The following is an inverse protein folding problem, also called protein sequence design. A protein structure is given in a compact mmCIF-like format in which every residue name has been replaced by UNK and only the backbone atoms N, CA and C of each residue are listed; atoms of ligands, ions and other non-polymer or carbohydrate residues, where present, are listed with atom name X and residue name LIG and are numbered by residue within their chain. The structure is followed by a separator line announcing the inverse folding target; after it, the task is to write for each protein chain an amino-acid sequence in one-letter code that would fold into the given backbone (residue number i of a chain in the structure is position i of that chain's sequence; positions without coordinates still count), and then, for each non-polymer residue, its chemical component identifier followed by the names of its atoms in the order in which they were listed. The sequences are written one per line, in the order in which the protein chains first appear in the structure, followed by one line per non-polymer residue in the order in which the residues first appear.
data_IF_133377270080
#
_entry.id   IF_133377270080
#
_cell.length_a   1.000
_cell.length_b   1.000
_cell.length_c   1.000
_cell.angle_alpha   90.00
_cell.angle_beta   90.00
_cell.angle_gamma   90.00
#
_symmetry.space_group_name_H-M   'P 1'
#
loop_
_entity.id
_entity.type
_entity.pdbx_description
1 polymer ?
#
# COMPACT_ATOMS: atom_id res chain seq x y z
N UNK A 1 -10.16 4.84 15.31
CA UNK A 1 -10.54 4.32 13.46
C UNK A 1 -9.46 3.87 12.62
N UNK A 2 -7.77 4.43 12.88
CA UNK A 2 -6.53 3.88 11.69
C UNK A 2 -6.13 3.10 12.42
N UNK A 3 -6.62 2.73 13.89
CA UNK A 3 -5.47 1.50 14.53
C UNK A 3 -6.82 0.25 13.90
N UNK A 4 -8.28 0.12 13.52
CA UNK A 4 -8.76 -0.82 13.78
C UNK A 4 -8.53 -1.51 12.10
N UNK A 5 -8.32 -0.62 11.29
CA UNK A 5 -7.67 -0.81 10.28
C UNK A 5 -6.23 -1.40 9.90
N UNK A 6 -5.11 -0.68 10.99
CA UNK A 6 -4.30 -1.18 10.86
C UNK A 6 -4.02 -2.83 10.93
N UNK A 7 -5.05 -2.91 12.70
CA UNK A 7 -5.33 -4.40 13.22
C UNK A 7 -5.68 -5.33 12.08
N UNK A 8 -6.21 -5.04 11.28
CA UNK A 8 -7.10 -5.87 10.27
C UNK A 8 -6.16 -6.20 9.34
N UNK A 9 -5.34 -4.93 8.71
CA UNK A 9 -4.22 -5.51 7.66
C UNK A 9 -3.27 -6.15 8.58
N UNK A 10 -2.74 -6.45 9.75
CA UNK A 10 -2.03 -6.97 10.08
C UNK A 10 -2.65 -8.50 10.42
N UNK A 11 -3.89 -8.64 10.27
CA UNK A 11 -4.56 -10.13 10.41
C UNK A 11 -4.42 -10.74 9.00
N UNK A 12 -4.58 -10.07 7.88
CA UNK A 12 -4.40 -10.25 6.87
C UNK A 12 -3.10 -10.69 6.58
N UNK A 13 -2.14 -10.31 6.64
CA UNK A 13 -1.02 -10.30 6.32
C UNK A 13 -0.14 -11.58 7.07
N UNK A 14 -0.97 -11.47 8.40
CA UNK A 14 -0.76 -13.34 8.84
C UNK A 14 -0.89 -14.32 8.47
N UNK A 15 -1.87 -14.24 7.52
CA UNK A 15 -2.51 -15.57 7.17
C UNK A 15 -1.89 -15.57 5.56
N UNK A 16 -0.65 -15.06 5.10
CA UNK A 16 0.30 -15.37 3.89
C UNK A 16 0.07 -15.50 3.06
N UNK A 17 -1.20 -15.59 2.38
CA UNK A 17 -1.75 -15.99 1.52
C UNK A 17 -2.12 -14.42 0.64
N UNK A 18 -2.10 -13.26 1.32
CA UNK A 18 -2.47 -11.85 1.06
C UNK A 18 -0.99 -11.45 0.55
N UNK A 19 -0.89 -10.81 -1.00
CA UNK A 19 0.32 -10.74 -2.10
C UNK A 19 0.39 -9.20 -1.61
N UNK A 20 -0.96 -8.76 -2.06
CA UNK A 20 -1.06 -7.12 -2.02
C UNK A 20 -2.16 -6.49 -1.18
N UNK A 21 -2.06 -5.95 -0.96
CA UNK A 21 -2.86 -4.93 0.32
C UNK A 21 -2.89 -3.15 -0.42
N UNK A 22 -3.92 -2.92 -0.55
CA UNK A 22 -4.58 -1.72 -1.33
C UNK A 22 -5.14 -1.07 -0.12
N UNK A 23 -4.12 0.42 0.19
CA UNK A 23 -4.25 1.44 1.00
C UNK A 23 -5.46 2.62 0.38
N UNK A 24 -6.80 2.45 0.91
CA UNK A 24 -7.69 3.58 0.19
C UNK A 24 -7.48 4.79 0.90
N UNK A 25 -7.00 5.78 0.50
CA UNK A 25 -6.60 6.89 0.86
C UNK A 25 -7.53 8.04 0.71
N UNK A 26 -8.71 8.04 -0.10
CA UNK A 26 -9.24 8.77 -0.54
C UNK A 26 -9.99 9.95 0.58
N UNK A 27 -10.13 9.17 1.64
CA UNK A 27 -10.95 9.87 3.25
C UNK A 27 -10.01 10.54 3.51
N UNK A 28 -7.88 10.58 3.17
CA UNK A 28 -7.46 11.52 4.22
C UNK A 28 -7.18 12.30 3.45
N UNK A 29 -7.53 13.52 3.85
CA UNK A 29 -7.30 14.75 3.14
C UNK A 29 -5.68 15.46 3.60
N UNK A 30 -5.32 14.85 4.48
CA UNK A 30 -3.93 15.30 5.01
C UNK A 30 -3.31 14.10 5.87
N UNK A 31 -2.13 14.52 5.82
CA UNK A 31 -1.03 13.43 6.35
C UNK A 31 -0.05 13.77 7.37
N UNK A 32 0.16 14.20 8.44
CA UNK A 32 1.20 14.43 9.49
C UNK A 32 2.01 13.33 9.99
N UNK A 33 2.87 13.80 10.42
CA UNK A 33 4.15 12.97 10.95
C UNK A 33 4.12 11.54 11.56
N UNK A 34 3.26 11.83 12.65
CA UNK A 34 2.66 10.59 12.87
C UNK A 34 1.93 9.11 12.15
N UNK A 35 1.07 9.71 11.32
CA UNK A 35 0.50 9.56 10.05
C UNK A 35 1.36 8.58 9.24
N UNK A 36 2.91 9.64 8.82
CA UNK A 36 3.30 9.25 8.00
C UNK A 36 4.52 7.74 8.66
N UNK A 37 5.02 8.24 10.27
CA UNK A 37 5.52 7.25 10.73
C UNK A 37 4.57 5.81 10.89
N UNK A 38 3.22 5.78 11.21
CA UNK A 38 2.14 4.83 10.98
C UNK A 38 2.56 3.80 9.20
N UNK A 39 2.27 5.02 8.20
CA UNK A 39 2.58 4.15 7.30
C UNK A 39 4.11 3.60 6.58
N UNK A 40 5.00 4.09 6.95
CA UNK A 40 6.17 3.19 7.04
C UNK A 40 6.06 2.49 7.93
N UNK A 41 5.98 2.00 9.53
CA UNK A 41 5.91 0.77 10.23
C UNK A 41 5.00 -0.15 9.22
N UNK A 42 3.95 0.44 8.65
CA UNK A 42 3.32 -0.62 7.98
C UNK A 42 3.85 -1.12 6.66
N UNK A 43 4.60 -0.16 6.11
CA UNK A 43 5.18 -0.97 5.11
C UNK A 43 6.34 -1.84 5.10
N UNK A 44 7.17 -1.79 6.60
CA UNK A 44 8.13 -2.34 6.88
C UNK A 44 7.71 -3.98 7.64
N UNK A 45 6.42 -3.74 8.27
CA UNK A 45 5.48 -4.84 8.36
C UNK A 45 4.87 -5.66 7.15
N UNK A 46 4.60 -5.34 6.39
CA UNK A 46 4.15 -6.22 5.20
C UNK A 46 5.28 -6.34 4.38
N UNK A 47 6.50 -5.35 4.12
CA UNK A 47 7.67 -6.43 3.14
C UNK A 47 8.16 -7.62 4.24
N UNK A 48 8.37 -7.39 5.58
CA UNK A 48 8.71 -8.44 6.30
C UNK A 48 8.06 -10.04 6.36
N UNK A 49 6.17 -9.55 5.77
CA UNK A 49 5.91 -10.87 5.43
C UNK A 49 5.20 -11.29 3.83
N UNK A 50 5.90 -10.65 3.12
CA UNK A 50 5.75 -10.82 1.68
C UNK A 50 4.92 -10.05 1.10
N UNK A 51 4.23 -9.24 1.49
CA UNK A 51 3.09 -8.40 0.82
C UNK A 51 3.64 -6.63 0.76
N UNK A 52 3.06 -6.55 -0.62
CA UNK A 52 3.40 -5.29 -1.18
C UNK A 52 2.28 -4.59 -1.38
N UNK A 53 2.35 -3.16 -1.08
CA UNK A 53 1.25 -2.35 -0.83
C UNK A 53 1.26 -0.97 -1.92
N UNK A 54 -0.42 -1.26 -2.16
CA UNK A 54 -0.66 -0.02 -3.01
C UNK A 54 -1.27 0.40 -2.82
N UNK A 55 -1.19 1.85 -2.93
CA UNK A 55 -2.02 3.03 -2.23
C UNK A 55 -3.16 3.72 -3.63
N UNK A 56 -4.23 3.75 -2.88
CA UNK A 56 -5.56 4.35 -4.11
C UNK A 56 -5.76 5.59 -3.81
N UNK A 57 -5.61 6.61 -4.86
CA UNK A 57 -6.40 8.09 -4.59
C UNK A 57 -5.60 9.05 -3.49
N UNK A 58 -4.82 9.06 -3.18
CA UNK A 58 -3.67 9.74 -2.17
C UNK A 58 -4.00 11.02 -2.96
N UNK A 59 -4.45 11.64 -2.31
CA UNK A 59 -4.53 13.35 -2.14
C UNK A 59 -3.57 14.01 -2.12
N UNK A 60 -3.50 15.61 -3.02
CA UNK A 60 -2.43 16.59 -3.18
C UNK A 60 -1.25 16.78 -1.87
N UNK A 61 -1.93 16.67 -0.83
CA UNK A 61 -1.12 16.96 0.67
C UNK A 61 -0.13 15.83 0.72
N UNK A 62 -1.21 14.49 1.47
CA UNK A 62 -0.71 13.37 1.50
C UNK A 62 0.66 12.86 0.79
N UNK A 63 0.54 12.79 -0.68
CA UNK A 63 1.77 12.46 -1.37
C UNK A 63 2.40 13.23 -1.50
N UNK A 64 2.45 14.65 -1.43
CA UNK A 64 3.62 15.80 -0.86
C UNK A 64 4.44 15.15 0.31
N UNK A 65 3.64 14.79 1.02
CA UNK A 65 4.46 13.97 2.66
C UNK A 65 5.18 13.52 2.21
N UNK A 66 4.48 12.23 1.58
CA UNK A 66 4.86 10.71 1.22
C UNK A 66 6.33 10.88 0.19
N UNK A 67 6.32 12.25 -0.83
CA UNK A 67 7.24 12.21 -1.26
C UNK A 67 8.82 12.90 -0.64
N UNK A 68 8.30 13.91 0.08
CA UNK A 68 9.19 14.07 1.38
C UNK A 68 10.05 13.14 2.00
N UNK A 69 8.98 12.20 2.41
CA UNK A 69 10.14 11.51 3.22
C UNK A 69 10.66 10.18 2.41
N UNK A 70 10.43 10.21 1.45
CA UNK A 70 11.24 9.60 0.26
C UNK A 70 10.63 7.87 0.13
N UNK A 71 8.72 7.89 0.98
CA UNK A 71 8.46 6.80 0.96
C UNK A 71 8.02 6.52 -0.63
N UNK A 72 7.54 7.41 -1.09
CA UNK A 72 7.11 7.36 -2.59
C UNK A 72 8.34 6.10 -3.59
N UNK A 73 9.50 7.14 -2.88
CA UNK A 73 10.28 6.28 -4.21
C UNK A 73 10.75 4.60 -3.08
N UNK A 74 10.55 4.67 -2.18
CA UNK A 74 10.28 3.46 -0.85
C UNK A 74 9.55 2.17 -1.65
N UNK A 75 8.26 2.45 -2.10
CA UNK A 75 7.23 1.79 -2.27
C UNK A 75 7.25 1.85 -3.59
N UNK A 76 7.41 1.88 -4.91
CA UNK A 76 7.66 2.57 -5.96
C UNK A 76 6.44 3.31 -6.79
N UNK A 77 6.70 4.30 -7.09
CA UNK A 77 6.23 5.56 -7.97
C UNK A 77 4.71 4.48 -8.56
N UNK A 78 4.88 3.35 -9.43
CA UNK A 78 3.91 2.30 -10.06
C UNK A 78 2.72 2.06 -9.17
N UNK A 79 2.78 1.98 -7.90
CA UNK A 79 1.96 1.00 -7.14
C UNK A 79 1.19 2.16 -6.52
N UNK A 80 1.30 3.38 -6.56
CA UNK A 80 0.12 4.89 -6.13
C UNK A 80 -0.71 5.26 -7.45
N UNK A 81 -2.32 4.54 -7.26
CA UNK A 81 -2.98 4.44 -8.58
C UNK A 81 -4.02 5.49 -8.37
N UNK A 82 -4.47 5.84 -9.25
CA UNK A 82 -5.43 7.29 -9.69
C UNK A 82 -6.89 6.82 -8.68
N UNK A 83 -7.35 5.69 -8.98
CA UNK A 83 -8.35 5.45 -8.19
C UNK A 83 -8.62 3.62 -7.33
N UNK A 84 -9.64 3.44 -6.81
CA UNK A 84 -9.52 1.83 -6.32
C UNK A 84 -9.63 0.68 -7.74
N UNK A 85 -10.09 1.36 -8.47
CA UNK A 85 -10.70 0.60 -9.66
C UNK A 85 -9.75 -0.14 -10.51
N UNK A 86 -8.45 1.06 -10.24
CA UNK A 86 -6.87 1.13 -10.91
C UNK A 86 -5.96 0.32 -10.18
N UNK A 87 -6.19 0.57 -9.01
CA UNK A 87 -5.30 -0.26 -7.92
C UNK A 87 -5.76 -1.55 -7.85
N UNK A 88 -6.70 -1.83 -8.44
CA UNK A 88 -7.23 -3.56 -8.18
C UNK A 88 -6.78 -3.96 -9.52
N UNK A 89 -6.74 -3.06 -10.53
CA UNK A 89 -6.35 -3.72 -12.02
C UNK A 89 -5.07 -3.92 -11.60
N UNK A 90 -3.93 -3.14 -11.44
CA UNK A 90 -2.44 -3.13 -10.78
C UNK A 90 -1.81 -4.35 -10.09
N UNK A 91 -2.64 -4.50 -8.85
CA UNK A 91 -2.89 -5.76 -8.45
C UNK A 91 -3.08 -6.94 -8.96
N UNK A 92 -4.06 -6.95 -10.09
CA UNK A 92 -4.42 -7.53 -10.17
C UNK A 92 -3.25 -8.65 -11.76
N UNK A 93 -2.70 -7.54 -12.56
CA UNK A 93 -1.96 -7.83 -13.13
C UNK A 93 -0.74 -8.29 -12.95
N UNK A 94 -0.58 -7.80 -11.68
CA UNK A 94 0.96 -8.20 -10.97
C UNK A 94 1.38 -9.83 -10.58
N UNK A 95 -0.26 -9.82 -10.11
CA UNK A 95 -0.95 -11.46 -9.73
C UNK A 95 -0.88 -12.49 -10.54
N UNK A 96 -0.58 -12.06 -12.08
CA UNK A 96 -0.61 -12.80 -13.25
C UNK A 96 0.65 -12.83 -13.38
N UNK A 97 1.39 -11.91 -13.65
CA UNK A 97 2.47 -11.86 -13.85
C UNK A 97 3.47 -12.83 -12.93
N UNK A 98 3.44 -12.62 -11.96
CA UNK A 98 3.78 -13.76 -10.70
C UNK A 98 3.44 -15.34 -10.98
N UNK A 99 2.36 -15.56 -11.35
CA UNK A 99 1.35 -16.82 -11.73
C UNK A 99 2.70 -17.31 -13.27
N UNK A 100 2.50 -16.66 -13.83
CA UNK A 100 3.04 -17.03 -15.38
C UNK A 100 4.06 -17.00 -15.01
N UNK A 101 5.33 -16.45 -14.38
CA UNK A 101 6.75 -16.60 -14.41
C UNK A 101 6.91 -18.24 -13.44
N UNK A 102 6.04 -18.28 -12.25
CA UNK A 102 5.92 -19.50 -11.39
C UNK A 102 5.80 -20.12 -11.98
N UNK A 103 4.19 -20.03 -13.22
CA UNK A 103 4.72 -21.12 -14.13
C UNK A 103 5.34 -21.80 -14.86
N UNK A 104 5.80 -20.75 -15.72
CA UNK A 104 6.69 -21.52 -16.06
C UNK A 104 8.24 -22.06 -15.65
#
# INVERSE_FOLDING_TARGET
MFFGMTDRITDISVKSFTKYLIIRMRGVPSLDSTGMNALENLYSYCRSNGVNLIFSHVNEQPIKTMRHAGFVDLVGEEHFRASIDDAIDHARRLLEEEEAGRGA
#
